data_IF_735122688875
#
_entry.id   IF_735122688875
#
_cell.length_a   1.000
_cell.length_b   1.000
_cell.length_c   1.000
_cell.angle_alpha   90.00
_cell.angle_beta   90.00
_cell.angle_gamma   90.00
#
_symmetry.space_group_name_H-M   'P 1'
#
loop_
_entity.id
_entity.type
_entity.pdbx_description
1 polymer ?
#
# COMPACT_ATOMS: atom_id res chain seq x y z
N UNK A 1 -9.63 -12.16 18.04
CA UNK A 1 -9.74 -10.88 17.45
C UNK A 1 -10.27 -9.81 18.08
N UNK A 2 -11.99 -9.69 18.07
CA UNK A 2 -12.69 -8.86 18.85
C UNK A 2 -12.44 -9.30 20.83
N UNK A 3 -12.09 -10.12 21.28
CA UNK A 3 -11.47 -10.03 22.87
C UNK A 3 -9.76 -9.55 23.05
N UNK A 4 -9.69 -9.28 22.38
CA UNK A 4 -8.37 -8.68 22.23
C UNK A 4 -8.60 -6.70 22.01
N UNK A 5 -9.32 -6.63 20.73
CA UNK A 5 -9.88 -5.59 20.40
C UNK A 5 -10.49 -4.94 22.00
N UNK A 6 -11.33 -5.96 22.65
CA UNK A 6 -11.79 -5.61 23.92
C UNK A 6 -11.21 -4.82 25.35
N UNK A 7 -9.97 -5.90 24.94
CA UNK A 7 -8.94 -5.79 25.84
C UNK A 7 -8.26 -4.71 26.03
N UNK A 8 -7.81 -4.25 23.97
CA UNK A 8 -7.10 -2.74 23.87
C UNK A 8 -7.98 -1.25 24.33
N UNK A 9 -9.35 -1.60 24.41
CA UNK A 9 -10.37 -0.46 24.54
C UNK A 9 -10.72 -0.09 26.16
N UNK A 10 -10.15 -1.40 27.41
CA UNK A 10 -10.40 -1.06 28.11
C UNK A 10 -9.42 0.21 28.73
N UNK A 11 -7.93 0.29 28.32
CA UNK A 11 -6.99 0.69 28.57
C UNK A 11 -6.84 2.44 28.51
N UNK A 12 -7.60 2.93 27.06
CA UNK A 12 -6.85 4.13 26.96
C UNK A 12 -7.89 4.40 25.81
N UNK A 13 -9.10 3.28 25.22
CA UNK A 13 -9.77 3.51 23.69
C UNK A 13 -8.43 2.98 22.52
N UNK A 14 -9.70 2.24 21.59
CA UNK A 14 -8.99 2.18 20.48
C UNK A 14 -8.88 3.33 19.51
N UNK A 15 -7.88 4.14 19.19
CA UNK A 15 -7.66 5.15 18.26
C UNK A 15 -8.55 5.13 16.79
N UNK A 16 -9.87 5.86 16.56
CA UNK A 16 -11.13 5.50 15.79
C UNK A 16 -10.29 5.25 14.41
N UNK A 17 -9.11 6.26 14.30
CA UNK A 17 -8.20 5.48 12.91
C UNK A 17 -8.39 4.49 12.57
N UNK A 18 -7.89 3.69 13.97
CA UNK A 18 -7.42 1.84 13.57
C UNK A 18 -8.90 1.39 13.15
N UNK A 19 -9.49 1.71 13.92
CA UNK A 19 -10.88 0.91 12.89
C UNK A 19 -10.96 1.51 11.72
N UNK A 20 -11.27 2.55 10.96
CA UNK A 20 -11.58 2.91 9.81
C UNK A 20 -9.78 2.41 9.04
N UNK A 21 -8.87 2.09 9.34
CA UNK A 21 -7.56 0.99 8.77
C UNK A 21 -8.34 -0.30 8.73
N UNK A 22 -8.59 -0.84 9.60
CA UNK A 22 -9.26 -2.30 9.72
C UNK A 22 -10.21 -2.55 8.57
N UNK A 23 -11.39 -1.15 8.91
CA UNK A 23 -12.44 -1.75 7.89
C UNK A 23 -11.88 -1.93 6.53
N UNK A 24 -11.57 -0.55 6.24
CA UNK A 24 -11.01 -0.63 4.46
C UNK A 24 -9.93 -1.80 4.54
N UNK A 25 -8.70 -2.14 5.04
CA UNK A 25 -8.22 -3.37 4.48
C UNK A 25 -9.29 -4.75 4.54
N UNK A 26 -10.28 -5.21 5.24
CA UNK A 26 -11.17 -6.25 5.41
C UNK A 26 -11.94 -6.04 3.97
N UNK A 27 -12.00 -4.70 3.61
CA UNK A 27 -12.89 -4.38 1.92
C UNK A 27 -12.31 -4.95 1.18
N UNK A 28 -11.09 -4.52 0.83
CA UNK A 28 -10.16 -4.87 -0.25
C UNK A 28 -9.21 -5.97 -0.27
N UNK A 29 -9.33 -6.51 0.77
CA UNK A 29 -8.78 -7.91 0.65
C UNK A 29 -9.78 -8.56 0.23
N UNK A 30 -11.24 -8.70 0.84
CA UNK A 30 -12.24 -9.11 -0.23
C UNK A 30 -12.58 -8.65 -1.57
N UNK A 31 -12.55 -7.24 -2.11
CA UNK A 31 -12.57 -6.88 -3.58
C UNK A 31 -11.40 -7.79 -4.44
N UNK A 32 -10.05 -7.48 -4.02
CA UNK A 32 -8.67 -7.66 -4.37
C UNK A 32 -8.58 -9.02 -4.55
N UNK A 33 -9.35 -10.43 -3.58
CA UNK A 33 -9.17 -11.68 -3.68
C UNK A 33 -10.46 -12.28 -4.47
N UNK A 34 -11.69 -12.07 -3.95
CA UNK A 34 -12.96 -12.65 -4.18
C UNK A 34 -13.83 -12.02 -5.45
N UNK A 35 -13.75 -10.98 -5.91
CA UNK A 35 -14.42 -10.09 -7.02
C UNK A 35 -14.11 -11.07 -8.10
N UNK A 36 -15.13 -10.38 -8.97
CA UNK A 36 -14.44 -10.60 -10.49
C UNK A 36 -13.63 -9.20 -10.65
N UNK A 37 -14.03 -7.60 -10.09
CA UNK A 37 -13.27 -6.58 -10.85
C UNK A 37 -11.46 -6.40 -9.95
N UNK A 38 -11.30 -7.29 -9.05
CA UNK A 38 -10.08 -7.58 -8.20
C UNK A 38 -9.49 -8.65 -9.41
N UNK A 39 -10.36 -9.59 -9.92
CA UNK A 39 -9.22 -10.54 -10.66
C UNK A 39 -9.18 -9.40 -12.21
N UNK A 40 -9.84 -8.77 -12.60
CA UNK A 40 -9.62 -8.00 -13.94
C UNK A 40 -7.91 -7.04 -13.40
N UNK A 41 -7.54 -6.17 -12.31
CA UNK A 41 -7.00 -5.65 -12.03
C UNK A 41 -5.69 -6.83 -11.97
N UNK A 42 -5.50 -7.65 -11.44
CA UNK A 42 -4.32 -8.37 -11.29
C UNK A 42 -4.31 -9.01 -13.42
N UNK A 43 -5.33 -9.30 -14.25
CA UNK A 43 -4.88 -9.84 -15.27
C UNK A 43 -4.38 -8.52 -15.99
N UNK A 44 -4.95 -7.55 -16.15
CA UNK A 44 -4.39 -6.14 -17.07
C UNK A 44 -3.01 -5.70 -16.30
N UNK A 45 -2.69 -5.66 -14.89
CA UNK A 45 -1.50 -5.49 -14.52
C UNK A 45 -0.35 -6.70 -14.95
N UNK A 46 -0.73 -7.86 -14.98
CA UNK A 46 -0.13 -9.36 -15.70
C UNK A 46 0.47 -8.97 -17.10
N UNK A 47 -0.86 -9.09 -17.70
CA UNK A 47 -0.48 -9.48 -19.71
C UNK A 47 -2.00 -8.22 -20.10
N UNK A 48 -1.99 -6.87 -20.47
CA UNK A 48 -2.89 -5.85 -20.49
C UNK A 48 -3.37 -6.54 -21.97
N UNK A 49 -2.29 -6.73 -23.13
CA UNK A 49 -2.83 -7.27 -24.13
C UNK A 49 -3.67 -8.68 -24.53
N UNK A 50 -2.83 -9.91 -23.94
CA UNK A 50 -3.82 -10.91 -23.46
C UNK A 50 -5.06 -10.77 -22.86
N UNK A 51 -5.27 -9.65 -21.49
CA UNK A 51 -6.88 -9.46 -20.86
C UNK A 51 -7.74 -8.45 -22.18
N UNK A 52 -7.54 -7.86 -23.00
CA UNK A 52 -7.91 -7.40 -23.97
C UNK A 52 -8.38 -7.92 -25.20
N UNK A 53 -7.61 -8.80 -25.41
CA UNK A 53 -8.04 -10.04 -26.42
C UNK A 53 -9.11 -11.06 -25.83
N UNK A 54 -9.12 -11.05 -24.77
CA UNK A 54 -10.13 -11.90 -23.73
C UNK A 54 -11.54 -11.06 -23.58
N UNK A 55 -11.65 -9.76 -24.10
CA UNK A 55 -13.02 -9.22 -24.20
C UNK A 55 -13.33 -7.91 -23.02
N UNK A 56 -11.78 -8.13 -22.49
CA UNK A 56 -11.98 -7.09 -20.57
C UNK A 56 -11.53 -5.59 -21.43
N UNK A 57 -12.36 -4.81 -21.30
CA UNK A 57 -12.39 -3.31 -21.78
C UNK A 57 -11.27 -3.17 -20.49
N UNK A 58 -10.28 -2.85 -21.24
CA UNK A 58 -8.70 -2.45 -20.25
C UNK A 58 -8.93 -1.07 -19.60
N UNK A 59 -9.31 0.06 -20.74
CA UNK A 59 -9.71 1.01 -20.33
C UNK A 59 -10.94 1.70 -19.29
N UNK A 60 -11.71 0.77 -19.06
CA UNK A 60 -12.52 0.78 -17.85
C UNK A 60 -11.64 0.20 -16.27
N UNK A 61 -10.77 -0.53 -16.33
CA UNK A 61 -10.04 -1.39 -15.81
C UNK A 61 -9.21 -0.26 -14.75
N UNK A 62 -8.39 0.49 -16.17
CA UNK A 62 -7.65 1.89 -15.69
C UNK A 62 -8.33 3.12 -14.45
N UNK A 63 -9.24 2.71 -15.70
CA UNK A 63 -10.75 4.40 -14.96
C UNK A 63 -10.78 3.69 -13.39
N UNK A 64 -11.11 3.19 -13.39
CA UNK A 64 -11.78 2.46 -12.33
C UNK A 64 -10.42 1.98 -10.57
N UNK A 65 -8.92 1.89 -11.11
CA UNK A 65 -8.32 1.72 -10.14
C UNK A 65 -7.56 3.34 -10.14
N UNK A 66 -7.57 3.99 -11.07
CA UNK A 66 -7.18 6.04 -10.57
C UNK A 66 -8.26 6.59 -9.82
N UNK A 67 -9.74 6.23 -10.42
CA UNK A 67 -11.07 6.62 -9.41
C UNK A 67 -10.43 6.37 -7.55
N UNK A 68 -10.27 4.76 -7.81
CA UNK A 68 -10.16 3.99 -6.68
C UNK A 68 -9.39 5.03 -6.01
N UNK A 69 -7.99 4.67 -6.11
CA UNK A 69 -6.55 5.71 -5.81
C UNK A 69 -7.31 6.94 -4.96
N UNK A 70 -7.76 7.53 -5.96
CA UNK A 70 -8.00 9.26 -5.53
C UNK A 70 -9.34 9.19 -4.26
N UNK A 71 -9.59 8.08 -4.02
CA UNK A 71 -10.89 8.24 -3.21
C UNK A 71 -10.11 7.70 -2.16
N UNK A 72 -9.22 6.71 -1.71
CA UNK A 72 -8.40 6.26 -1.12
C UNK A 72 -7.68 7.24 -0.36
N UNK A 73 -6.79 8.06 -1.53
CA UNK A 73 -6.11 9.30 -1.26
C UNK A 73 -7.00 10.41 -0.21
N UNK A 74 -7.94 10.71 -0.78
CA UNK A 74 -8.97 11.96 -0.13
C UNK A 74 -9.50 10.80 1.41
N UNK A 75 -9.78 9.75 1.33
CA UNK A 75 -9.92 9.29 3.22
C UNK A 75 -8.82 9.70 3.70
N UNK A 76 -7.48 9.18 3.39
CA UNK A 76 -5.91 9.01 3.99
C UNK A 76 -6.16 11.10 4.78
N UNK A 77 -6.18 11.52 3.61
CA UNK A 77 -6.42 13.23 3.98
C UNK A 77 -6.95 13.45 5.03
N UNK A 78 -8.58 13.37 4.80
CA UNK A 78 -9.21 13.23 6.15
C UNK A 78 -8.71 12.88 7.12
N UNK A 79 -8.28 11.39 7.20
CA UNK A 79 -7.84 10.82 8.73
C UNK A 79 -6.74 11.27 9.11
N UNK A 80 -5.93 11.81 8.48
CA UNK A 80 -4.34 12.88 8.60
C UNK A 80 -5.08 13.94 9.51
N UNK A 81 -5.63 15.18 8.73
CA UNK A 81 -6.37 16.28 9.10
C UNK A 81 -6.68 15.82 10.50
N UNK A 82 -7.73 15.44 10.54
CA UNK A 82 -8.59 14.66 12.10
C UNK A 82 -7.07 14.06 12.94
N UNK A 83 -6.12 13.42 12.93
CA UNK A 83 -5.49 13.18 13.68
C UNK A 83 -4.31 14.23 14.26
N UNK A 84 -3.88 15.13 13.48
CA UNK A 84 -3.08 16.43 13.36
C UNK A 84 -4.01 17.56 14.00
N UNK A 85 -5.47 17.62 13.75
CA UNK A 85 -6.47 18.48 14.20
C UNK A 85 -5.67 20.15 13.76
N UNK A 86 -5.44 19.73 12.60
CA UNK A 86 -4.44 21.55 11.81
C UNK A 86 -4.54 20.53 10.53
N UNK A 87 -4.66 21.52 9.19
CA UNK A 87 -4.87 21.38 8.07
C UNK A 87 -3.68 22.33 7.99
N UNK A 88 -2.45 21.29 7.45
CA UNK A 88 -0.88 21.84 6.89
C UNK A 88 -0.61 21.36 5.35
N UNK A 89 -0.60 22.44 4.18
CA UNK A 89 -0.35 21.95 2.97
C UNK A 89 0.84 21.07 2.82
N UNK A 90 1.67 21.10 3.80
CA UNK A 90 3.24 19.86 3.70
C UNK A 90 2.72 18.75 3.89
N UNK A 91 1.66 18.64 5.38
CA UNK A 91 1.61 17.05 5.55
C UNK A 91 1.49 16.03 5.11
N UNK A 92 0.94 16.06 3.65
CA UNK A 92 1.06 14.46 2.64
C UNK A 92 2.73 14.66 1.95
N UNK A 93 3.77 15.35 2.00
CA UNK A 93 4.71 15.30 1.80
C UNK A 93 5.58 14.40 1.58
N UNK A 94 5.83 13.34 0.68
CA UNK A 94 6.75 12.11 1.01
C UNK A 94 5.86 11.30 1.32
N UNK A 95 4.24 10.79 1.31
CA UNK A 95 3.65 9.78 1.20
C UNK A 95 3.23 9.00 0.36
N UNK A 96 3.62 9.43 -1.00
CA UNK A 96 4.12 8.53 -1.82
C UNK A 96 5.08 7.67 -1.94
N UNK A 97 6.53 8.25 -1.28
CA UNK A 97 7.26 7.22 -1.67
C UNK A 97 6.97 6.34 -0.38
N UNK A 98 6.83 6.53 0.58
CA UNK A 98 6.28 5.71 1.78
C UNK A 98 5.09 4.76 1.27
N UNK A 99 4.44 5.15 0.63
CA UNK A 99 3.14 3.93 0.19
C UNK A 99 3.43 3.16 -1.10
N UNK A 100 4.53 3.44 -2.31
CA UNK A 100 5.09 2.79 -3.04
C UNK A 100 5.96 2.01 -2.53
N UNK A 101 6.65 2.25 -1.17
CA UNK A 101 7.71 1.23 -0.84
C UNK A 101 7.57 0.31 0.22
N UNK A 102 6.21 0.87 0.67
CA UNK A 102 5.17 -0.19 1.21
C UNK A 102 4.33 -1.65 0.58
N UNK A 103 4.06 -0.84 -0.62
CA UNK A 103 3.61 -2.04 -1.96
C UNK A 103 5.03 -2.96 -2.29
N UNK A 104 6.06 -2.63 -2.13
CA UNK A 104 7.36 -3.10 -3.18
C UNK A 104 7.79 -4.32 -1.88
N UNK A 105 7.89 -3.52 -0.90
CA UNK A 105 7.80 -4.49 0.52
C UNK A 105 7.03 -5.24 0.47
N UNK A 106 6.05 -5.22 0.46
CA UNK A 106 4.76 -6.05 0.66
C UNK A 106 4.50 -7.00 -0.63
N UNK A 107 5.75 -7.27 -1.30
CA UNK A 107 5.44 -8.36 -2.13
C UNK A 107 4.31 -7.78 -3.64
N UNK A 108 4.47 -6.60 -3.80
CA UNK A 108 4.04 -6.09 -5.15
C UNK A 108 4.73 -6.07 -6.06
N UNK A 109 4.72 -6.96 -7.53
CA UNK A 109 5.36 -6.96 -8.51
C UNK A 109 5.91 -5.44 -9.02
N UNK A 110 6.91 -5.16 -9.44
CA UNK A 110 7.40 -4.20 -10.77
C UNK A 110 6.98 -3.98 -11.81
N UNK A 111 7.03 -5.70 -12.25
CA UNK A 111 6.05 -6.19 -13.67
C UNK A 111 4.58 -6.11 -13.80
N UNK A 112 3.50 -5.46 -12.34
CA UNK A 112 2.68 -5.85 -12.12
C UNK A 112 2.19 -7.54 -11.92
N UNK A 113 0.97 -7.90 -11.86
CA UNK A 113 0.04 -8.53 -12.12
C UNK A 113 0.17 -9.81 -10.38
N UNK A 114 0.83 -9.19 -9.98
CA UNK A 114 1.18 -10.36 -8.54
C UNK A 114 1.17 -8.82 -6.97
N UNK A 115 0.63 -9.30 -5.92
CA UNK A 115 0.49 -8.60 -4.85
C UNK A 115 -0.31 -8.99 -4.15
N UNK A 116 -0.64 -8.70 -2.65
CA UNK A 116 -1.67 -8.90 -1.51
C UNK A 116 -1.98 -7.73 -1.02
N UNK A 117 -3.07 -7.85 -0.85
CA UNK A 117 -3.13 -6.08 -0.11
C UNK A 117 -2.54 -6.23 1.88
N UNK A 118 -2.52 -7.65 2.45
CA UNK A 118 -2.15 -7.93 3.42
C UNK A 118 -0.74 -7.70 3.65
N UNK A 119 -0.23 -8.49 2.66
CA UNK A 119 1.38 -8.29 2.31
C UNK A 119 1.64 -6.64 2.20
N UNK A 120 0.90 -5.87 1.26
CA UNK A 120 1.14 -4.41 1.46
C UNK A 120 0.97 -3.88 2.73
N UNK A 121 0.29 -3.95 3.91
CA UNK A 121 0.06 -3.84 5.25
C UNK A 121 1.27 -4.19 6.14
N UNK A 122 1.77 -5.21 6.09
CA UNK A 122 2.74 -5.56 6.51
C UNK A 122 4.24 -4.68 5.96
N UNK A 123 3.93 -4.35 4.52
CA UNK A 123 5.24 -3.70 4.26
C UNK A 123 4.70 -1.92 4.69
N UNK A 124 3.84 -1.22 5.17
CA UNK A 124 3.36 -0.30 5.22
C UNK A 124 3.52 -0.42 6.84
N UNK A 125 3.94 -1.19 7.69
CA UNK A 125 4.04 -1.35 9.18
C UNK A 125 5.44 -1.38 8.74
N UNK A 126 6.18 -1.86 8.14
CA UNK A 126 7.93 -1.65 8.40
C UNK A 126 8.01 -0.11 7.99
N UNK A 127 7.84 0.19 6.94
CA UNK A 127 8.04 1.81 6.61
C UNK A 127 7.78 2.56 7.83
N UNK A 128 6.43 2.28 8.48
CA UNK A 128 6.08 3.29 9.60
C UNK A 128 7.13 3.07 10.63
N UNK A 129 7.58 2.05 10.99
CA UNK A 129 8.69 1.96 12.32
C UNK A 129 10.10 2.41 11.91
N UNK A 130 10.85 2.06 10.19
CA UNK A 130 11.78 2.78 10.02
C UNK A 130 11.53 4.10 10.10
N UNK A 131 10.11 5.20 8.89
CA UNK A 131 9.82 6.61 9.83
C UNK A 131 10.05 7.16 11.46
N UNK A 132 9.12 6.32 11.92
CA UNK A 132 9.29 6.20 13.41
C UNK A 132 10.79 6.42 13.82
N UNK A 133 11.58 4.92 13.20
CA UNK A 133 13.37 5.15 13.92
C UNK A 133 14.19 6.18 13.93
N UNK A 134 14.10 6.33 12.66
CA UNK A 134 14.14 8.18 12.27
C UNK A 134 14.46 8.86 12.72
N UNK A 135 13.18 9.67 12.79
CA UNK A 135 12.41 10.57 13.94
C UNK A 135 12.86 10.64 14.96
N UNK A 136 12.86 9.51 15.76
CA UNK A 136 13.38 9.32 17.25
C UNK A 136 15.10 9.87 17.15
N UNK A 137 15.74 9.39 16.16
CA UNK A 137 17.33 9.66 16.28
C UNK A 137 17.07 10.71 15.79
N UNK A 138 16.43 11.63 15.22
CA UNK A 138 16.74 13.24 15.38
C UNK A 138 16.87 13.18 13.84
N UNK A 139 17.18 12.48 12.63
CA UNK A 139 17.94 12.23 11.17
C UNK A 139 16.94 13.35 11.01
N UNK A 140 17.50 14.47 10.29
CA UNK A 140 16.85 15.12 8.99
C UNK A 140 16.17 14.80 8.20
N UNK A 141 14.92 15.24 7.35
CA UNK A 141 13.54 15.05 6.73
C UNK A 141 14.72 14.69 5.21
N UNK A 142 15.47 15.47 4.91
CA UNK A 142 16.58 14.93 4.06
C UNK A 142 16.84 14.02 3.26
N UNK A 143 17.80 13.62 4.58
CA UNK A 143 18.48 12.40 5.09
C UNK A 143 17.78 11.16 4.82
N UNK A 144 16.67 11.51 5.96
CA UNK A 144 15.36 9.81 5.30
C UNK A 144 14.72 9.76 4.13
N UNK A 145 14.60 11.23 3.48
CA UNK A 145 14.01 10.74 1.68
C UNK A 145 15.44 9.79 1.25
N UNK A 146 16.39 10.23 1.29
CA UNK A 146 17.54 9.37 0.66
C UNK A 146 17.62 7.94 1.26
N UNK A 147 17.17 8.00 2.76
CA UNK A 147 17.29 6.41 3.25
C UNK A 147 16.11 5.57 2.89
N UNK A 148 14.99 6.51 2.81
CA UNK A 148 13.52 5.76 2.10
C UNK A 148 13.89 5.24 0.33
N UNK A 149 14.43 6.12 -0.30
CA UNK A 149 15.04 5.98 -1.86
C UNK A 149 15.72 4.78 -1.68
N UNK A 150 16.94 4.48 -1.19
CA UNK A 150 17.39 3.17 -1.32
C UNK A 150 16.86 2.48 -0.60
N UNK A 151 16.18 2.26 0.54
CA UNK A 151 15.44 1.24 0.84
C UNK A 151 14.35 0.69 -0.30
N UNK A 152 13.72 1.76 -0.89
CA UNK A 152 12.69 1.39 -2.25
C UNK A 152 13.49 1.14 -3.46
N UNK A 153 14.59 1.13 -3.34
CA UNK A 153 15.50 0.60 -4.83
C UNK A 153 15.75 -0.46 -4.68
N UNK A 154 16.42 -0.76 -3.24
CA UNK A 154 16.82 -2.23 -2.89
C UNK A 154 16.00 -3.09 -2.68
N UNK A 155 14.31 -2.57 -2.23
CA UNK A 155 12.96 -3.40 -2.11
C UNK A 155 12.63 -4.54 -3.85
N UNK A 156 12.61 -3.23 -5.10
CA UNK A 156 12.52 -3.42 -6.50
C UNK A 156 13.49 -3.91 -6.84
N UNK A 157 14.99 -3.99 -6.70
CA UNK A 157 16.36 -5.03 -6.95
C UNK A 157 15.49 -6.38 -7.17
N UNK A 158 15.69 -6.60 -5.54
CA UNK A 158 15.03 -7.71 -5.00
C UNK A 158 14.14 -8.84 -5.64
N UNK A 159 12.66 -7.41 -5.92
CA UNK A 159 11.76 -8.24 -6.73
C UNK A 159 12.44 -8.53 -8.37
N UNK A 160 13.26 -7.92 -9.53
CA UNK A 160 13.58 -8.11 -10.26
C UNK A 160 14.51 -9.58 -10.27
N UNK A 161 15.26 -9.27 -9.65
CA UNK A 161 16.43 -10.22 -9.63
C UNK A 161 16.08 -11.53 -9.07
N UNK A 162 14.96 -11.61 -8.28
CA UNK A 162 14.29 -12.99 -7.41
C UNK A 162 13.08 -13.72 -8.54
N UNK A 163 12.93 -12.93 -9.99
CA UNK A 163 11.40 -13.24 -11.13
C UNK A 163 12.78 -13.76 -12.00
N UNK A 164 13.39 -12.64 -11.98
CA UNK A 164 14.44 -13.47 -13.17
C UNK A 164 15.30 -14.60 -13.28
N UNK A 165 15.22 -15.17 -11.81
CA UNK A 165 15.54 -16.73 -11.62
C UNK A 165 14.65 -17.61 -11.44
N UNK A 166 13.28 -17.11 -11.32
CA UNK A 166 12.45 -17.95 -11.47
C UNK A 166 11.46 -18.19 -13.20
N UNK A 167 12.27 -17.23 -14.02
CA UNK A 167 12.13 -17.56 -15.60
C UNK A 167 12.95 -18.49 -16.58
N UNK A 168 14.29 -18.39 -15.32
CA UNK A 168 15.96 -19.12 -16.05
C UNK A 168 15.41 -20.86 -15.92
N UNK A 169 14.76 -21.30 -14.62
CA UNK A 169 14.79 -22.23 -14.35
C UNK A 169 13.20 -23.18 -14.70
N UNK A 170 12.08 -22.34 -15.75
CA UNK A 170 11.29 -23.13 -16.16
C UNK A 170 11.66 -23.19 -17.83
#
# INVERSE_FOLDING_TARGET
ILAFMFRLAQYKGIPNSLVWVAVIIAIYTYIASKTTTGRYFYAVGGNEKATKLSGINTNKVYFLAYLNMGLLAAIAGMVTMARLNSSNPQAGTNFEMDAIGACFIGGASAYGGTGTVPGVIIGALLMGVLNLGMSIMGIDQNIQKVVKGLVLLAAVIFDVVSKRKSFIVK
#
